data_IF_379040196151
#
_entry.id   IF_379040196151
#
_cell.length_a   1.000
_cell.length_b   1.000
_cell.length_c   1.000
_cell.angle_alpha   90.00
_cell.angle_beta   90.00
_cell.angle_gamma   90.00
#
_symmetry.space_group_name_H-M   'P 1'
#
loop_
_entity.id
_entity.type
_entity.pdbx_description
1 polymer ?
#
# COMPACT_ATOMS: atom_id res chain seq x y z
N UNK A 1 -12.89 -6.77 -6.52
CA UNK A 1 -11.52 -7.11 -7.43
C UNK A 1 -11.09 -5.46 -6.88
N UNK A 2 -9.37 -5.57 -6.60
CA UNK A 2 -8.20 -4.40 -6.02
C UNK A 2 -7.88 -4.30 -7.23
N UNK A 3 -7.12 -2.47 -7.73
CA UNK A 3 -6.46 -2.64 -8.89
C UNK A 3 -5.77 -1.37 -8.01
N UNK A 4 -4.38 -1.35 -8.58
CA UNK A 4 -3.55 -0.25 -8.13
C UNK A 4 -2.96 0.38 -9.73
N UNK A 5 -3.72 1.18 -10.12
CA UNK A 5 -3.38 1.85 -11.10
C UNK A 5 -2.05 2.94 -11.03
N UNK A 6 -1.77 3.28 -12.14
CA UNK A 6 -0.50 4.31 -12.36
C UNK A 6 -1.21 5.85 -12.44
N UNK A 7 -2.75 5.79 -12.79
CA UNK A 7 -3.01 7.19 -12.45
C UNK A 7 -4.73 6.78 -11.73
N UNK A 8 -4.79 7.43 -10.77
CA UNK A 8 -5.97 6.82 -9.68
C UNK A 8 -7.20 7.93 -10.57
N UNK A 9 -6.78 9.13 -10.54
CA UNK A 9 -7.89 9.90 -11.29
C UNK A 9 -8.43 9.48 -12.63
N UNK A 10 -7.83 9.14 -13.63
CA UNK A 10 -7.79 8.44 -14.80
C UNK A 10 -8.65 7.38 -15.02
N UNK A 11 -8.11 6.06 -14.16
CA UNK A 11 -9.00 5.13 -13.77
C UNK A 11 -10.38 5.18 -13.58
N UNK A 12 -10.26 5.56 -12.17
CA UNK A 12 -11.94 6.26 -11.65
C UNK A 12 -12.61 6.57 -12.62
N UNK A 13 -12.26 8.13 -13.18
CA UNK A 13 -13.37 8.81 -14.54
C UNK A 13 -13.25 7.77 -15.60
N UNK A 14 -12.55 6.47 -16.25
CA UNK A 14 -13.02 5.60 -16.91
C UNK A 14 -14.11 5.02 -16.28
N UNK A 15 -13.98 4.28 -14.77
CA UNK A 15 -14.89 3.73 -14.49
C UNK A 15 -16.70 4.08 -13.94
N UNK A 16 -16.65 5.26 -13.77
CA UNK A 16 -17.33 6.49 -13.41
C UNK A 16 -18.30 6.18 -15.42
N UNK A 17 -17.48 6.77 -16.16
CA UNK A 17 -17.70 6.70 -17.95
C UNK A 17 -18.60 5.41 -18.18
N UNK A 18 -18.14 3.86 -17.31
CA UNK A 18 -18.71 3.15 -17.69
C UNK A 18 -19.63 2.42 -16.84
N UNK A 19 -19.89 3.25 -16.17
CA UNK A 19 -20.89 2.96 -15.16
C UNK A 19 -20.59 1.84 -14.03
N UNK A 20 -19.45 1.86 -13.95
CA UNK A 20 -19.02 0.62 -12.70
C UNK A 20 -19.03 1.38 -11.79
N UNK A 21 -19.54 0.63 -10.84
CA UNK A 21 -19.34 0.97 -9.34
C UNK A 21 -18.34 0.53 -8.61
N UNK A 22 -17.42 1.67 -8.09
CA UNK A 22 -15.69 1.41 -7.31
C UNK A 22 -15.79 2.14 -5.93
N UNK A 23 -14.97 2.15 -5.22
CA UNK A 23 -14.72 2.48 -4.28
C UNK A 23 -12.93 3.30 -4.11
N UNK A 24 -12.68 3.89 -3.85
CA UNK A 24 -11.10 4.33 -3.49
C UNK A 24 -10.65 3.70 -1.79
N UNK A 25 -9.54 4.06 -2.03
CA UNK A 25 -8.48 3.69 -0.83
C UNK A 25 -6.87 4.14 -1.06
N UNK A 26 -6.50 4.77 -0.11
CA UNK A 26 -5.06 5.31 0.10
C UNK A 26 -4.43 3.71 0.45
N UNK A 27 -3.46 3.71 -0.14
CA UNK A 27 -2.45 2.57 0.39
C UNK A 27 -1.34 2.48 0.22
N UNK A 28 -0.19 2.27 1.62
CA UNK A 28 0.96 2.82 1.82
C UNK A 28 1.80 2.08 0.52
N UNK A 29 2.58 3.03 -0.19
CA UNK A 29 3.76 2.09 -1.37
C UNK A 29 5.02 2.28 -0.72
N UNK A 30 5.56 1.05 -0.31
CA UNK A 30 7.22 1.17 0.04
C UNK A 30 8.18 0.27 -0.82
N UNK A 31 9.39 0.84 -0.53
CA UNK A 31 10.04 -0.21 -1.08
C UNK A 31 10.98 -1.15 -0.23
N UNK A 32 10.50 -2.37 -0.40
CA UNK A 32 11.16 -3.42 0.59
C UNK A 32 12.15 -4.09 0.11
N UNK A 33 13.50 -4.21 0.58
CA UNK A 33 14.55 -4.67 0.11
C UNK A 33 14.35 -6.50 -0.35
N UNK A 34 14.62 -6.75 -1.33
CA UNK A 34 14.81 -7.91 -1.88
C UNK A 34 15.61 -8.87 -1.05
N UNK A 35 15.21 -9.25 0.39
CA UNK A 35 15.72 -10.37 0.98
C UNK A 35 14.60 -11.11 2.12
N UNK A 36 15.26 -12.49 1.80
CA UNK A 36 14.44 -13.15 3.27
C UNK A 36 13.91 -12.54 4.24
N UNK A 37 12.41 -12.73 4.68
CA UNK A 37 12.47 -12.78 5.72
C UNK A 37 11.96 -10.86 5.77
N UNK A 38 12.18 -9.85 5.05
CA UNK A 38 11.85 -8.87 5.11
C UNK A 38 10.64 -8.25 5.34
N UNK A 39 9.73 -8.88 4.42
CA UNK A 39 8.21 -8.66 4.82
C UNK A 39 7.85 -9.26 5.85
N UNK A 40 8.21 -9.98 6.58
CA UNK A 40 7.65 -10.54 7.84
C UNK A 40 8.47 -9.25 8.98
N UNK A 41 9.43 -8.57 8.68
CA UNK A 41 10.51 -7.74 9.36
C UNK A 41 9.12 -6.63 9.81
N UNK A 42 8.35 -6.31 8.25
CA UNK A 42 7.77 -5.19 8.61
C UNK A 42 6.20 -5.57 9.00
N UNK A 43 5.80 -6.65 8.91
CA UNK A 43 4.47 -7.14 9.28
C UNK A 43 4.60 -6.86 11.19
N UNK A 44 6.10 -7.41 11.57
CA UNK A 44 6.52 -7.87 13.34
C UNK A 44 6.16 -6.06 13.55
N UNK A 45 6.97 -4.88 12.37
CA UNK A 45 7.05 -3.73 13.03
C UNK A 45 5.25 -3.23 13.22
N UNK A 46 4.77 -3.39 11.88
CA UNK A 46 3.22 -3.17 12.23
C UNK A 46 2.08 -3.24 13.50
N UNK A 47 2.62 -4.87 13.55
CA UNK A 47 1.93 -5.56 14.53
C UNK A 47 2.47 -4.78 15.87
N UNK A 48 3.61 -4.61 16.23
CA UNK A 48 4.00 -3.77 17.37
C UNK A 48 3.66 -2.57 17.69
N UNK A 49 3.21 -1.79 16.60
CA UNK A 49 2.35 -0.51 16.86
C UNK A 49 0.97 -0.91 16.83
N UNK A 50 0.33 -1.97 16.92
CA UNK A 50 -1.09 -2.46 16.79
C UNK A 50 -1.95 -2.38 15.47
N UNK A 51 -1.09 -1.86 14.15
CA UNK A 51 -1.30 -1.39 12.75
C UNK A 51 -1.84 -2.87 12.41
N UNK A 52 -3.39 -3.07 11.93
CA UNK A 52 -3.52 -4.29 11.22
C UNK A 52 -3.50 -4.28 9.45
N UNK A 53 -2.99 -4.94 9.02
CA UNK A 53 -2.23 -5.19 7.44
C UNK A 53 -3.90 -5.73 6.94
N UNK A 54 -4.33 -5.31 6.03
CA UNK A 54 -5.70 -5.69 5.36
C UNK A 54 -5.50 -5.98 3.85
N UNK A 55 -4.47 -5.83 3.17
CA UNK A 55 -3.72 -6.65 1.79
C UNK A 55 -2.36 -5.71 1.59
N UNK A 56 -2.02 -6.77 0.41
CA UNK A 56 -0.60 -6.49 0.26
C UNK A 56 -0.51 -7.04 -0.77
N UNK A 57 0.30 -6.32 -1.91
CA UNK A 57 0.22 -6.16 -3.48
C UNK A 57 1.75 -6.12 -3.88
N UNK A 58 2.47 -6.53 -4.59
CA UNK A 58 3.64 -6.28 -5.10
C UNK A 58 3.13 -5.37 -6.91
N UNK A 59 3.70 -4.41 -6.70
CA UNK A 59 3.22 -3.44 -8.04
C UNK A 59 4.21 -4.00 -8.71
N UNK A 60 4.35 -3.80 -10.48
CA UNK A 60 4.84 -4.34 -11.70
C UNK A 60 6.51 -3.81 -11.62
N UNK A 61 6.80 -2.74 -10.81
CA UNK A 61 8.12 -2.22 -10.27
C UNK A 61 8.62 -2.77 -8.91
N UNK A 62 7.91 -3.65 -8.43
CA UNK A 62 8.68 -4.61 -7.34
C UNK A 62 8.61 -3.17 -5.86
N UNK A 63 7.75 -2.45 -6.16
CA UNK A 63 7.18 -2.04 -5.33
C UNK A 63 6.12 -3.06 -4.47
N UNK A 64 6.07 -2.57 -2.83
CA UNK A 64 4.51 -3.59 -2.61
C UNK A 64 4.02 -2.39 -1.75
N UNK A 65 2.46 -2.31 -2.11
CA UNK A 65 1.77 -1.69 -1.32
C UNK A 65 0.58 -2.34 0.06
N UNK A 66 0.68 -1.75 0.70
CA UNK A 66 0.13 -2.17 1.80
C UNK A 66 -1.33 -1.31 2.28
N UNK A 67 -2.61 -1.97 2.53
CA UNK A 67 -3.38 -1.83 2.69
C UNK A 67 -3.58 -1.82 4.52
N UNK A 68 -3.66 -0.84 5.15
CA UNK A 68 -4.09 -0.86 6.30
C UNK A 68 -4.70 -0.05 7.01
N UNK A 69 -5.42 -0.62 8.34
CA UNK A 69 -6.41 0.32 8.89
C UNK A 69 -5.79 1.27 9.24
N UNK A 70 -4.50 1.92 9.93
CA UNK A 70 -4.07 3.39 10.13
C UNK A 70 -2.68 3.59 9.34
N UNK A 71 -3.11 4.58 8.06
CA UNK A 71 -2.61 4.53 7.71
C UNK A 71 -1.15 6.24 8.02
N UNK A 72 -1.64 6.47 8.60
CA UNK A 72 -0.94 7.60 9.47
C UNK A 72 0.16 7.09 10.70
N UNK A 73 -0.30 6.28 11.49
CA UNK A 73 0.32 5.80 12.20
C UNK A 73 1.78 4.78 11.34
N UNK A 74 0.83 3.91 9.70
CA UNK A 74 1.94 3.54 9.73
C UNK A 74 3.14 4.11 8.91
N UNK A 75 2.84 4.97 8.38
CA UNK A 75 3.81 5.37 7.63
C UNK A 75 4.51 6.27 8.65
N UNK A 76 4.51 6.52 10.10
CA UNK A 76 5.39 7.16 11.14
C UNK A 76 6.46 5.83 11.31
N UNK A 77 5.84 4.39 11.61
CA UNK A 77 6.30 3.25 11.92
C UNK A 77 7.35 3.20 10.58
N UNK A 78 6.83 3.42 9.12
CA UNK A 78 7.86 2.80 8.14
C UNK A 78 8.84 3.63 7.72
N UNK A 79 8.92 4.92 8.68
CA UNK A 79 9.91 6.27 7.86
C UNK A 79 11.23 5.62 8.87
N UNK A 80 11.19 5.04 9.42
CA UNK A 80 12.38 4.38 10.26
C UNK A 80 12.98 3.34 9.34
N UNK A 81 12.18 3.16 8.06
CA UNK A 81 12.58 1.46 7.11
C UNK A 81 13.24 2.64 6.04
N UNK A 82 13.73 3.02 5.18
CA UNK A 82 13.98 3.35 4.15
C UNK A 82 13.03 3.67 2.99
N UNK A 83 11.82 4.16 3.56
CA UNK A 83 10.13 4.30 2.57
C UNK A 83 10.88 5.55 1.80
N UNK A 84 10.32 5.50 0.41
CA UNK A 84 10.13 6.10 -0.41
C UNK A 84 8.45 6.48 -0.50
N UNK A 85 7.49 7.42 -0.26
CA UNK A 85 6.52 7.89 -0.24
C UNK A 85 6.43 7.93 -1.39
N UNK A 86 5.06 7.74 -2.29
CA UNK A 86 4.55 8.06 -3.31
C UNK A 86 3.01 8.38 -2.95
N UNK A 87 2.63 9.67 -2.81
CA UNK A 87 1.83 10.37 -2.98
C UNK A 87 0.82 9.80 -4.47
#
# INVERSE_FOLDING_TARGET
MQFVPNDADQAAKTLETAGIAFTQREVLIMEVLDQPGMLGDIALIMSDAGINIDSIYVTATGRVAFGVDDLHGAIQVADGMAVREVC
#
